data_IF_798812011959
#
_entry.id   IF_798812011959
#
_cell.length_a   1.000
_cell.length_b   1.000
_cell.length_c   1.000
_cell.angle_alpha   90.00
_cell.angle_beta   90.00
_cell.angle_gamma   90.00
#
_symmetry.space_group_name_H-M   'P 1'
#
loop_
_entity.id
_entity.type
_entity.pdbx_description
1 polymer ?
#
# COMPACT_ATOMS: atom_id res chain seq x y z
N UNK A 1 69.43 35.70 48.05
CA UNK A 1 69.08 36.56 48.97
C UNK A 1 67.58 37.09 48.95
N UNK A 2 66.76 37.18 49.11
CA UNK A 2 65.35 36.65 49.15
C UNK A 2 64.73 38.60 48.70
N UNK A 3 64.62 39.19 48.26
CA UNK A 3 64.44 40.72 47.89
C UNK A 3 63.07 41.11 48.99
N UNK A 4 62.89 41.93 49.90
CA UNK A 4 62.04 42.38 50.42
C UNK A 4 61.28 43.38 50.02
N UNK A 5 61.29 44.19 48.92
CA UNK A 5 60.52 45.15 48.26
C UNK A 5 59.92 44.07 47.28
N UNK A 6 59.59 42.66 47.02
CA UNK A 6 59.39 42.45 45.78
C UNK A 6 57.63 42.07 46.64
N UNK A 7 56.82 41.90 45.91
CA UNK A 7 55.34 42.43 46.08
C UNK A 7 54.60 41.20 46.20
N UNK A 8 55.46 40.18 45.76
CA UNK A 8 55.19 38.44 46.66
C UNK A 8 55.75 37.90 47.79
N UNK A 9 56.23 38.55 48.33
CA UNK A 9 57.02 38.25 49.15
C UNK A 9 56.91 38.69 50.57
N UNK A 10 55.40 39.60 50.39
CA UNK A 10 55.02 40.26 51.37
C UNK A 10 53.97 39.97 52.17
N UNK A 11 53.83 39.33 53.46
CA UNK A 11 53.05 38.62 54.41
C UNK A 11 51.57 38.62 54.14
N UNK A 12 51.04 38.12 53.88
CA UNK A 12 49.20 37.91 53.39
C UNK A 12 48.81 38.50 54.95
N UNK A 13 48.01 40.05 55.59
CA UNK A 13 47.70 39.87 56.36
C UNK A 13 46.27 38.89 56.75
N UNK A 14 46.08 37.98 57.57
CA UNK A 14 45.88 36.34 57.34
C UNK A 14 44.65 37.00 58.81
N UNK A 15 43.60 37.48 58.33
CA UNK A 15 42.16 37.58 59.66
C UNK A 15 42.06 36.51 60.41
N UNK A 16 41.98 36.79 61.50
CA UNK A 16 41.81 35.55 62.47
C UNK A 16 40.44 34.91 62.29
N UNK A 17 40.85 33.63 61.66
CA UNK A 17 39.97 32.68 61.04
C UNK A 17 38.59 32.75 62.31
N UNK A 18 37.63 32.28 61.56
CA UNK A 18 36.08 32.36 62.61
C UNK A 18 36.22 30.90 62.98
N UNK A 19 35.89 30.26 64.14
CA UNK A 19 36.02 29.11 64.50
C UNK A 19 34.50 28.08 63.19
N UNK A 20 35.05 27.41 63.10
CA UNK A 20 34.26 26.70 62.16
C UNK A 20 32.66 25.93 62.89
N UNK A 21 31.64 26.40 62.66
CA UNK A 21 30.14 26.00 63.07
C UNK A 21 29.39 26.31 64.13
N UNK A 22 29.86 27.09 64.86
CA UNK A 22 28.80 27.88 65.58
C UNK A 22 28.33 29.66 65.07
N UNK A 23 26.93 29.91 64.70
CA UNK A 23 26.48 31.31 64.01
C UNK A 23 27.18 32.29 65.39
N UNK A 24 27.81 33.04 64.80
CA UNK A 24 27.72 34.17 65.71
C UNK A 24 27.29 34.39 66.26
N UNK A 25 27.86 34.67 67.91
CA UNK A 25 26.88 35.01 69.42
C UNK A 25 25.98 36.37 68.86
N UNK A 26 24.47 36.24 68.41
CA UNK A 26 23.64 37.34 67.70
C UNK A 26 23.22 37.03 66.59
N UNK A 27 23.57 35.94 65.74
CA UNK A 27 22.95 35.51 64.45
C UNK A 27 22.04 34.29 64.89
N UNK A 28 21.89 34.09 65.75
CA UNK A 28 21.53 32.40 66.68
C UNK A 28 19.95 32.86 66.59
N UNK A 29 19.12 32.55 65.57
CA UNK A 29 17.69 32.99 65.75
C UNK A 29 16.85 32.30 66.71
N UNK A 30 16.38 33.14 67.56
CA UNK A 30 15.23 32.94 68.76
C UNK A 30 14.42 32.13 68.35
N UNK A 31 14.09 30.92 69.33
CA UNK A 31 13.06 29.96 68.82
C UNK A 31 11.72 30.29 68.80
N UNK A 32 11.54 31.64 69.24
CA UNK A 32 10.04 32.00 68.66
C UNK A 32 10.36 32.42 67.26
N UNK A 33 11.24 32.55 66.76
CA UNK A 33 11.79 33.11 65.00
C UNK A 33 11.87 31.74 64.04
N UNK A 34 12.38 30.83 64.63
CA UNK A 34 12.73 29.63 63.98
C UNK A 34 11.37 29.05 63.95
N UNK A 35 10.08 28.92 64.75
CA UNK A 35 8.99 28.43 65.06
C UNK A 35 7.91 29.64 63.95
N UNK A 36 8.27 30.94 64.15
CA UNK A 36 7.52 31.42 62.86
C UNK A 36 7.86 30.97 61.52
N UNK A 37 9.44 30.73 60.98
CA UNK A 37 9.70 30.53 60.17
C UNK A 37 9.38 29.24 59.62
N UNK A 38 9.10 28.06 60.97
CA UNK A 38 8.93 26.83 60.38
C UNK A 38 7.24 26.89 59.60
N UNK A 39 6.34 27.71 60.46
CA UNK A 39 4.94 27.57 60.39
C UNK A 39 3.89 28.43 58.58
N UNK A 40 5.58 29.67 58.79
CA UNK A 40 5.47 30.08 57.27
C UNK A 40 6.03 29.46 56.05
N UNK A 41 7.22 28.53 56.31
CA UNK A 41 7.34 27.78 55.62
C UNK A 41 6.58 26.46 54.72
N UNK A 42 5.55 26.20 55.95
CA UNK A 42 4.38 24.86 55.93
C UNK A 42 3.54 25.72 55.35
N UNK A 43 2.99 26.82 55.50
CA UNK A 43 2.14 27.88 55.14
C UNK A 43 2.38 27.65 53.22
N UNK A 44 3.49 27.92 53.24
CA UNK A 44 4.10 28.01 51.50
C UNK A 44 4.04 26.49 50.98
N UNK A 45 4.72 25.69 51.50
CA UNK A 45 4.08 24.49 50.75
C UNK A 45 2.65 23.79 50.67
N UNK A 46 2.04 24.45 51.81
CA UNK A 46 0.70 23.92 51.62
C UNK A 46 -0.05 24.39 50.53
N UNK A 47 0.10 25.93 50.05
CA UNK A 47 -0.15 26.09 48.71
C UNK A 47 0.38 26.18 47.79
N UNK A 48 0.94 25.70 47.53
CA UNK A 48 1.94 24.83 46.34
C UNK A 48 1.33 24.10 45.46
N UNK A 49 0.78 23.01 46.52
CA UNK A 49 0.18 21.74 46.05
C UNK A 49 -0.87 21.98 45.77
N UNK A 50 -1.71 23.04 45.63
CA UNK A 50 -3.29 22.98 45.66
C UNK A 50 -3.17 23.81 43.93
N UNK A 51 -2.10 24.25 43.61
CA UNK A 51 -2.01 24.73 42.15
C UNK A 51 -1.65 23.72 40.82
N UNK A 52 -1.19 22.69 41.07
CA UNK A 52 -1.02 21.74 40.08
C UNK A 52 -2.13 20.58 39.74
N UNK A 53 -3.33 21.51 39.02
CA UNK A 53 -4.14 20.46 38.13
C UNK A 53 -4.41 21.95 36.87
N UNK A 54 -4.31 21.37 35.99
CA UNK A 54 -5.08 22.32 34.67
C UNK A 54 -6.49 22.73 35.25
N UNK A 55 -6.38 24.25 34.85
CA UNK A 55 -7.60 25.17 35.23
C UNK A 55 -8.62 24.22 34.51
N UNK A 56 -9.96 24.82 35.00
CA UNK A 56 -11.25 23.62 34.72
C UNK A 56 -11.59 24.26 33.57
N UNK A 57 -11.18 25.74 33.31
CA UNK A 57 -11.35 26.53 31.81
C UNK A 57 -10.72 25.70 30.35
N UNK A 58 -9.37 24.89 31.19
CA UNK A 58 -8.54 24.35 30.10
C UNK A 58 -9.39 22.65 29.72
N UNK A 59 -9.84 22.28 30.43
CA UNK A 59 -10.72 21.03 30.83
C UNK A 59 -11.78 21.36 29.43
N UNK A 60 -12.45 22.13 30.20
CA UNK A 60 -13.70 22.64 29.18
C UNK A 60 -13.48 22.85 27.95
N UNK A 61 -12.86 23.69 27.48
CA UNK A 61 -12.08 24.15 26.12
C UNK A 61 -11.35 22.39 25.32
N UNK A 62 -10.87 21.44 25.97
CA UNK A 62 -10.44 20.59 25.24
C UNK A 62 -11.10 19.83 24.90
N UNK A 63 -12.86 19.60 26.08
CA UNK A 63 -14.07 18.70 25.79
C UNK A 63 -14.69 19.33 24.78
N UNK A 64 -14.77 20.83 24.53
CA UNK A 64 -14.86 21.38 23.36
C UNK A 64 -15.22 21.04 22.06
N UNK A 65 -13.55 21.23 21.83
CA UNK A 65 -12.41 20.67 20.81
C UNK A 65 -12.11 19.34 20.55
N UNK A 66 -12.75 18.42 21.36
CA UNK A 66 -12.85 17.14 21.18
C UNK A 66 -13.81 17.10 20.80
N UNK A 67 -15.26 17.25 20.88
CA UNK A 67 -16.68 17.20 20.35
C UNK A 67 -16.38 17.67 19.38
N UNK A 68 -16.21 18.71 18.96
CA UNK A 68 -15.87 19.72 17.12
C UNK A 68 -15.35 18.81 16.44
N UNK A 69 -14.17 17.87 16.94
CA UNK A 69 -13.18 16.91 15.94
C UNK A 69 -13.96 15.35 15.88
N UNK A 70 -14.98 15.20 16.79
CA UNK A 70 -15.30 14.07 17.06
C UNK A 70 -16.75 14.31 15.32
N UNK A 71 -17.11 15.16 15.71
CA UNK A 71 -18.48 15.39 14.88
C UNK A 71 -18.12 15.65 13.09
N UNK A 72 -16.63 16.58 13.01
CA UNK A 72 -16.19 16.29 12.05
C UNK A 72 -15.56 15.16 11.50
N UNK A 73 -14.92 14.25 12.19
CA UNK A 73 -14.89 12.99 11.64
C UNK A 73 -16.08 11.48 11.37
N UNK A 74 -17.15 12.08 12.29
CA UNK A 74 -18.59 11.46 11.82
C UNK A 74 -18.92 11.80 10.32
N UNK A 75 -19.14 13.53 9.68
CA UNK A 75 -19.42 14.09 8.69
C UNK A 75 -18.23 13.38 7.48
N UNK A 76 -16.96 13.36 7.49
CA UNK A 76 -16.08 12.93 7.36
C UNK A 76 -16.48 11.41 6.63
N UNK A 77 -16.52 10.17 8.04
CA UNK A 77 -16.85 8.72 7.37
C UNK A 77 -18.23 9.02 6.70
N UNK A 78 -19.40 9.33 6.40
CA UNK A 78 -20.26 9.59 6.51
C UNK A 78 -19.90 9.80 4.82
N UNK A 79 -19.14 10.96 4.13
CA UNK A 79 -18.94 11.19 3.40
C UNK A 79 -17.89 10.05 2.34
N UNK A 80 -16.99 9.79 3.21
CA UNK A 80 -16.56 8.20 2.72
C UNK A 80 -17.18 7.22 2.37
N UNK A 81 -18.17 6.81 3.31
CA UNK A 81 -19.17 5.39 2.85
C UNK A 81 -19.67 5.92 1.80
N UNK A 82 -20.51 7.10 1.59
CA UNK A 82 -21.55 7.63 0.46
C UNK A 82 -20.58 7.45 -1.16
N UNK A 83 -19.28 8.05 -1.15
CA UNK A 83 -18.22 7.88 -2.45
C UNK A 83 -17.92 6.42 -2.58
N UNK A 84 -17.67 5.78 -1.68
CA UNK A 84 -17.51 4.46 -1.82
C UNK A 84 -18.53 3.47 -2.62
N UNK A 85 -19.65 3.63 -1.75
CA UNK A 85 -21.29 3.06 -2.52
C UNK A 85 -21.31 3.82 -4.35
N UNK A 86 -20.80 4.79 -4.36
CA UNK A 86 -20.89 5.58 -5.61
C UNK A 86 -20.21 4.75 -6.39
N UNK A 87 -18.79 4.40 -5.72
CA UNK A 87 -17.55 4.16 -7.10
C UNK A 87 -17.65 2.35 -7.05
N UNK A 88 -18.79 1.56 -6.08
CA UNK A 88 -19.05 0.20 -6.46
C UNK A 88 -20.34 0.27 -8.05
N UNK A 89 -21.16 1.02 -7.44
CA UNK A 89 -22.31 1.41 -8.28
C UNK A 89 -21.58 1.67 -9.86
N UNK A 90 -20.60 2.39 -9.71
CA UNK A 90 -19.87 2.59 -11.00
C UNK A 90 -19.18 1.41 -11.32
N UNK A 91 -18.57 0.66 -10.60
CA UNK A 91 -17.51 -0.25 -10.66
C UNK A 91 -18.65 -1.10 -11.79
N UNK A 92 -19.62 -1.64 -11.13
CA UNK A 92 -20.36 -2.63 -11.44
C UNK A 92 -21.25 -2.35 -12.98
N UNK A 93 -22.15 -0.70 -13.08
CA UNK A 93 -22.00 -0.57 -14.30
C UNK A 93 -21.42 -0.61 -15.56
N UNK A 94 -19.89 -0.42 -15.34
CA UNK A 94 -18.55 -0.10 -16.47
C UNK A 94 -18.74 -1.76 -16.60
N UNK A 95 -18.86 -2.81 -15.75
CA UNK A 95 -18.15 -4.10 -15.86
C UNK A 95 -19.69 -4.80 -16.68
N UNK A 96 -21.02 -4.46 -16.48
CA UNK A 96 -21.90 -4.79 -17.49
C UNK A 96 -21.70 -3.82 -19.11
N UNK A 97 -21.34 -2.67 -19.21
CA UNK A 97 -21.05 -2.09 -20.28
C UNK A 97 -19.95 -2.84 -21.06
N UNK A 98 -18.81 -3.26 -20.47
CA UNK A 98 -17.74 -3.62 -20.53
C UNK A 98 -18.01 -5.03 -21.43
N UNK A 99 -19.14 -6.02 -20.42
CA UNK A 99 -19.56 -7.44 -21.16
C UNK A 99 -20.49 -7.03 -21.95
N UNK A 100 -21.46 -6.15 -22.35
CA UNK A 100 -22.24 -5.97 -23.53
C UNK A 100 -20.77 -5.84 -24.64
N UNK A 101 -19.70 -4.71 -24.93
CA UNK A 101 -19.54 -3.90 -25.52
C UNK A 101 -17.96 -5.45 -25.97
N UNK A 102 -17.97 -6.62 -25.33
CA UNK A 102 -16.68 -7.61 -25.54
C UNK A 102 -17.98 -8.57 -25.79
N UNK A 103 -19.52 -8.44 -26.63
CA UNK A 103 -20.23 -9.95 -26.77
C UNK A 103 -19.87 -9.59 -28.69
N UNK A 104 -18.93 -10.57 -28.82
CA UNK A 104 -18.82 -10.41 -30.24
C UNK A 104 -20.10 -10.89 -30.80
N UNK A 105 -20.54 -9.59 -31.81
CA UNK A 105 -21.72 -9.72 -32.74
C UNK A 105 -21.52 -11.05 -32.95
N UNK A 106 -22.46 -12.06 -32.67
CA UNK A 106 -22.95 -13.90 -32.95
C UNK A 106 -23.24 -13.11 -34.74
N UNK A 107 -22.33 -13.58 -35.43
CA UNK A 107 -22.47 -13.90 -37.19
C UNK A 107 -23.58 -15.41 -37.15
N UNK A 108 -24.60 -15.04 -37.04
CA UNK A 108 -25.14 -16.36 -37.61
C UNK A 108 -24.75 -17.02 -39.24
N UNK A 109 -23.43 -17.80 -38.68
CA UNK A 109 -22.97 -18.04 -40.31
C UNK A 109 -24.28 -18.81 -40.56
N UNK A 110 -24.26 -19.00 -42.07
CA UNK A 110 -25.61 -19.39 -42.69
C UNK A 110 -24.49 -20.57 -43.54
N UNK A 111 -24.61 -22.21 -43.13
CA UNK A 111 -24.49 -23.73 -43.02
C UNK A 111 -23.32 -23.40 -44.51
N UNK A 112 -23.62 -22.40 -45.42
CA UNK A 112 -23.03 -22.55 -47.01
C UNK A 112 -22.11 -21.64 -46.96
N UNK A 113 -22.01 -20.36 -45.95
CA UNK A 113 -20.64 -19.14 -46.05
C UNK A 113 -19.33 -20.22 -46.16
N UNK A 114 -18.76 -19.41 -47.35
CA UNK A 114 -17.31 -19.87 -47.28
C UNK A 114 -16.45 -19.14 -46.23
N UNK A 115 -15.58 -19.77 -45.90
CA UNK A 115 -14.69 -19.06 -44.61
C UNK A 115 -14.23 -17.85 -44.93
N UNK A 116 -14.35 -16.87 -43.80
CA UNK A 116 -13.51 -15.85 -43.80
C UNK A 116 -12.53 -15.53 -43.69
N UNK A 117 -11.70 -15.10 -44.94
CA UNK A 117 -10.31 -15.38 -44.96
C UNK A 117 -9.90 -13.98 -44.12
N UNK A 118 -9.55 -14.48 -42.71
CA UNK A 118 -9.09 -13.40 -41.57
C UNK A 118 -7.72 -12.65 -41.91
N UNK A 119 -7.44 -11.77 -42.22
CA UNK A 119 -6.40 -11.40 -42.71
C UNK A 119 -5.50 -11.03 -40.95
N UNK A 120 -4.51 -11.22 -41.49
CA UNK A 120 -3.37 -11.83 -40.38
C UNK A 120 -3.20 -10.74 -39.20
N UNK A 121 -3.59 -9.61 -39.33
CA UNK A 121 -3.86 -8.22 -38.16
C UNK A 121 -4.33 -8.14 -37.24
N UNK A 122 -6.10 -9.12 -37.32
CA UNK A 122 -6.46 -8.89 -36.52
C UNK A 122 -7.06 -9.51 -35.42
N UNK A 123 -5.64 -10.91 -35.31
CA UNK A 123 -6.22 -11.73 -34.30
C UNK A 123 -4.71 -11.60 -33.00
N UNK A 124 -5.79 -11.47 -32.24
CA UNK A 124 -4.64 -10.91 -30.63
C UNK A 124 -3.67 -12.46 -30.53
N UNK A 125 -2.21 -12.60 -30.83
CA UNK A 125 -2.16 -13.51 -30.74
C UNK A 125 -1.62 -14.30 -29.66
N UNK A 126 -2.64 -13.84 -28.59
CA UNK A 126 -2.97 -14.19 -26.92
C UNK A 126 -3.92 -15.43 -27.13
N UNK A 127 -3.32 -16.30 -26.31
CA UNK A 127 -4.44 -17.56 -26.25
C UNK A 127 -3.54 -18.78 -26.57
N UNK A 128 -4.22 -20.02 -25.80
CA UNK A 128 -3.77 -21.14 -26.21
C UNK A 128 -4.33 -22.20 -27.27
N UNK A 129 -2.98 -22.42 -28.20
CA UNK A 129 -3.68 -23.38 -29.54
C UNK A 129 -3.93 -24.57 -28.65
N UNK A 130 -4.46 -25.76 -29.31
CA UNK A 130 -4.96 -26.66 -29.62
C UNK A 130 -4.75 -27.74 -30.54
N UNK A 131 -3.32 -27.71 -31.14
CA UNK A 131 -3.34 -28.53 -32.62
C UNK A 131 -3.91 -29.90 -32.31
N UNK A 132 -4.82 -30.36 -33.41
CA UNK A 132 -5.93 -31.25 -33.63
C UNK A 132 -5.47 -32.02 -34.51
N UNK A 133 -4.96 -33.47 -34.72
CA UNK A 133 -5.21 -34.29 -35.71
C UNK A 133 -6.34 -35.49 -36.47
N UNK A 134 -6.53 -35.69 -37.42
CA UNK A 134 -7.42 -36.74 -37.62
C UNK A 134 -6.78 -37.54 -38.84
N UNK A 135 -7.07 -38.98 -39.04
CA UNK A 135 -6.52 -39.57 -39.96
C UNK A 135 -7.51 -40.30 -40.53
N UNK A 136 -7.80 -40.20 -42.40
CA UNK A 136 -8.50 -40.45 -43.36
C UNK A 136 -9.66 -41.75 -42.83
N UNK A 137 -10.77 -41.81 -42.79
CA UNK A 137 -11.64 -42.52 -42.51
C UNK A 137 -12.17 -42.70 -40.74
N UNK A 138 -11.53 -42.11 -40.14
CA UNK A 138 -11.76 -41.56 -38.51
C UNK A 138 -12.83 -40.84 -38.69
N UNK A 139 -13.90 -40.78 -37.32
CA UNK A 139 -14.66 -39.89 -37.24
C UNK A 139 -14.36 -38.58 -35.83
N UNK A 140 -13.95 -39.40 -35.01
CA UNK A 140 -13.04 -38.12 -33.87
C UNK A 140 -12.12 -37.66 -34.25
N UNK A 141 -11.46 -36.30 -33.64
CA UNK A 141 -10.50 -35.76 -33.43
C UNK A 141 -9.43 -35.99 -32.26
N UNK A 142 -8.21 -36.30 -32.43
CA UNK A 142 -7.41 -36.49 -31.50
C UNK A 142 -6.36 -34.87 -31.46
N UNK A 143 -6.40 -34.50 -30.07
CA UNK A 143 -5.38 -33.52 -29.34
C UNK A 143 -4.46 -33.97 -28.90
N UNK A 144 -3.13 -32.97 -29.63
CA UNK A 144 -1.64 -33.17 -29.54
C UNK A 144 -1.55 -32.39 -28.38
N UNK A 145 -0.18 -32.58 -27.72
CA UNK A 145 -0.22 -31.66 -26.22
C UNK A 145 0.01 -30.30 -26.75
N UNK A 146 0.09 -29.67 -25.92
CA UNK A 146 -0.19 -27.72 -26.39
C UNK A 146 1.60 -27.61 -26.18
N UNK A 147 1.84 -26.95 -27.97
CA UNK A 147 2.63 -26.58 -28.44
C UNK A 147 3.44 -25.83 -27.41
N UNK A 148 3.95 -25.49 -26.78
CA UNK A 148 5.04 -24.93 -25.95
C UNK A 148 6.56 -23.86 -26.55
N UNK A 149 7.00 -23.04 -26.51
CA UNK A 149 8.26 -22.50 -26.64
C UNK A 149 9.33 -22.81 -26.07
N UNK A 150 10.38 -22.94 -26.01
CA UNK A 150 11.64 -22.86 -25.11
C UNK A 150 11.43 -22.38 -23.71
N UNK A 151 10.61 -20.85 -23.66
CA UNK A 151 10.27 -20.13 -22.81
C UNK A 151 9.02 -20.72 -21.41
N UNK A 152 8.51 -22.67 -22.56
CA UNK A 152 7.29 -22.76 -21.79
C UNK A 152 6.24 -21.58 -21.74
N UNK A 153 6.51 -21.04 -23.25
CA UNK A 153 5.41 -19.67 -23.47
C UNK A 153 4.62 -20.76 -24.23
N UNK A 154 3.18 -20.99 -24.42
CA UNK A 154 2.46 -21.42 -25.66
C UNK A 154 2.33 -20.64 -26.92
N UNK A 155 2.19 -21.37 -28.09
CA UNK A 155 2.21 -21.05 -29.49
C UNK A 155 1.28 -19.89 -29.87
N UNK A 156 1.91 -18.49 -30.08
CA UNK A 156 0.71 -18.14 -30.92
C UNK A 156 -0.32 -18.28 -31.93
N UNK A 157 -0.83 -17.36 -32.94
CA UNK A 157 -1.47 -17.55 -33.86
C UNK A 157 -0.30 -17.84 -35.24
N UNK A 158 0.28 -16.77 -35.21
CA UNK A 158 1.11 -16.98 -36.47
C UNK A 158 2.45 -18.27 -37.06
N UNK A 159 2.91 -18.67 -35.38
CA UNK A 159 3.45 -19.90 -35.11
C UNK A 159 2.42 -21.10 -35.44
N UNK A 160 1.33 -21.02 -34.71
CA UNK A 160 0.38 -22.17 -34.84
C UNK A 160 0.32 -22.56 -36.15
N UNK A 161 -0.65 -21.35 -37.11
CA UNK A 161 -1.46 -21.46 -37.84
C UNK A 161 0.19 -21.85 -39.30
N UNK A 162 1.40 -21.36 -39.34
CA UNK A 162 2.53 -22.34 -39.96
C UNK A 162 2.49 -23.35 -39.81
N UNK A 163 3.04 -23.72 -38.60
CA UNK A 163 2.99 -25.35 -37.97
C UNK A 163 2.03 -26.22 -38.92
N UNK A 164 0.48 -25.97 -38.71
CA UNK A 164 -0.63 -26.59 -39.04
C UNK A 164 -0.15 -26.63 -40.53
N UNK A 165 0.16 -25.72 -41.25
CA UNK A 165 0.00 -25.52 -42.75
C UNK A 165 1.10 -26.82 -43.17
N UNK A 166 2.49 -26.53 -42.42
CA UNK A 166 4.09 -27.35 -42.67
C UNK A 166 2.83 -29.19 -42.58
N UNK A 167 2.67 -28.92 -41.46
CA UNK A 167 2.27 -30.64 -40.99
C UNK A 167 1.33 -30.97 -42.13
N UNK A 168 -0.05 -30.45 -42.47
CA UNK A 168 -0.53 -30.22 -43.66
C UNK A 168 -0.25 -30.72 -44.73
N UNK A 169 1.05 -30.68 -45.33
CA UNK A 169 1.70 -30.94 -46.40
C UNK A 169 2.02 -31.93 -46.93
N UNK A 170 2.74 -32.34 -45.44
CA UNK A 170 3.41 -33.57 -45.33
C UNK A 170 2.27 -35.02 -45.13
N UNK A 171 1.43 -34.68 -44.76
CA UNK A 171 0.17 -35.27 -43.94
C UNK A 171 -0.60 -36.10 -45.17
N UNK A 172 0.08 -37.48 -45.41
CA UNK A 172 -0.56 -38.64 -46.71
C UNK A 172 -2.00 -39.11 -45.95
N UNK A 173 -3.11 -38.35 -45.78
CA UNK A 173 -3.90 -38.64 -45.52
C UNK A 173 -4.44 -38.58 -44.27
N UNK A 174 -3.27 -37.54 -43.52
CA UNK A 174 -3.86 -37.06 -41.90
C UNK A 174 -4.25 -35.32 -42.43
N UNK A 175 -5.52 -35.08 -41.39
CA UNK A 175 -6.15 -33.56 -41.63
C UNK A 175 -5.40 -33.06 -40.41
N UNK A 176 -5.23 -31.78 -40.31
CA UNK A 176 -4.39 -31.29 -39.42
C UNK A 176 -5.70 -30.04 -38.79
N UNK A 177 -5.54 -29.52 -38.07
CA UNK A 177 -6.44 -28.02 -37.73
C UNK A 177 -5.65 -27.92 -36.12
N UNK A 178 -5.69 -26.60 -36.01
CA UNK A 178 -5.67 -25.93 -34.55
C UNK A 178 -7.10 -25.27 -34.20
N UNK A 179 -7.52 -25.32 -32.70
CA UNK A 179 -8.89 -25.04 -32.03
C UNK A 179 -7.90 -24.16 -30.92
N UNK A 180 -8.61 -22.99 -31.14
CA UNK A 180 -7.95 -21.95 -29.57
C UNK A 180 -9.12 -21.99 -28.56
N UNK A 181 -8.87 -21.87 -27.34
CA UNK A 181 -9.56 -21.96 -26.38
C UNK A 181 -11.21 -21.31 -26.54
N UNK A 182 -11.60 -20.19 -27.35
CA UNK A 182 -12.42 -19.60 -27.47
C UNK A 182 -13.41 -19.81 -28.82
N UNK A 183 -13.05 -21.35 -29.23
CA UNK A 183 -13.43 -21.82 -30.61
C UNK A 183 -13.22 -21.36 -31.64
N UNK A 184 -12.15 -20.47 -31.96
CA UNK A 184 -11.57 -20.28 -33.24
C UNK A 184 -10.86 -21.24 -33.67
N UNK A 185 -11.06 -21.86 -34.94
CA UNK A 185 -10.68 -22.84 -35.74
C UNK A 185 -9.70 -22.37 -36.75
N UNK A 186 -8.03 -22.79 -37.02
CA UNK A 186 -7.39 -22.67 -38.05
C UNK A 186 -7.81 -24.17 -39.08
N UNK A 187 -8.35 -24.12 -39.90
CA UNK A 187 -8.11 -25.26 -40.89
C UNK A 187 -7.29 -25.13 -42.08
N UNK A 188 -6.04 -25.56 -42.36
CA UNK A 188 -5.32 -25.59 -43.43
C UNK A 188 -6.12 -25.61 -45.08
N UNK A 189 -6.99 -26.74 -45.22
CA UNK A 189 -8.17 -27.09 -46.50
C UNK A 189 -8.74 -25.45 -46.72
N UNK A 190 -9.25 -24.60 -45.70
CA UNK A 190 -10.31 -23.08 -45.76
C UNK A 190 -9.33 -22.07 -45.92
N UNK A 191 -7.24 -22.44 -46.34
CA UNK A 191 -6.81 -21.57 -46.35
C UNK A 191 -5.81 -21.58 -47.66
N UNK A 192 -6.29 -22.57 -48.68
CA UNK A 192 -6.24 -22.13 -50.04
C UNK A 192 -7.27 -21.52 -50.62
#
# INVERSE_FOLDING_TARGET
MIDHLEKQTQPLELEPKRGRGRPAKGQALSNAERQRRYREAQKAQRNEKTKVGPAWEDVAELTKQIDSLTEELKKALERADLAEARADVMGNELAIVKAQLSKPARVKRHRDQPAIELQDEDVPDKGVWTVQFKQKGQRSWASCEPQIDFEGVPWGFRRTRQHVLDMSKDAGGTHWRAVRNDGLVIDPKALK
#
